data_IF_911805763529
#
_entry.id   IF_911805763529
#
_cell.length_a   1.000
_cell.length_b   1.000
_cell.length_c   1.000
_cell.angle_alpha   90.00
_cell.angle_beta   90.00
_cell.angle_gamma   90.00
#
_symmetry.space_group_name_H-M   'P 1'
#
loop_
_entity.id
_entity.type
_entity.pdbx_description
1 polymer ?
#
# COMPACT_ATOMS: atom_id res chain seq x y z
N UNK A 1 -5.57 68.30 26.40
CA UNK A 1 -3.99 68.14 26.58
C UNK A 1 -4.33 66.47 26.49
N UNK A 2 -4.13 65.48 25.63
CA UNK A 2 -2.47 65.45 25.09
C UNK A 2 -1.91 64.36 26.20
N UNK A 3 -1.64 62.94 25.63
CA UNK A 3 -1.24 62.22 24.22
C UNK A 3 -1.41 60.52 24.38
N UNK A 4 -2.28 60.54 23.28
CA UNK A 4 -1.51 59.20 22.48
C UNK A 4 -0.63 58.60 23.43
N UNK A 5 -0.40 56.97 23.06
CA UNK A 5 -0.54 56.14 22.06
C UNK A 5 0.95 55.45 22.00
N UNK A 6 1.21 54.19 21.82
CA UNK A 6 2.18 53.30 21.35
C UNK A 6 2.05 51.87 22.36
N UNK A 7 1.32 50.91 21.57
CA UNK A 7 1.97 50.47 20.34
C UNK A 7 2.66 48.92 21.12
N UNK A 8 1.76 47.74 20.98
CA UNK A 8 2.94 46.09 20.57
C UNK A 8 1.75 45.89 20.46
N UNK A 9 1.28 45.48 18.77
CA UNK A 9 0.68 44.57 18.25
C UNK A 9 1.28 43.07 18.15
N UNK A 10 1.10 42.07 19.18
CA UNK A 10 1.92 40.89 18.85
C UNK A 10 1.16 40.28 17.39
N UNK A 11 1.93 40.59 16.45
CA UNK A 11 1.66 40.38 15.11
C UNK A 11 1.17 37.96 15.60
N UNK A 12 0.50 38.30 14.74
CA UNK A 12 0.08 36.69 14.93
C UNK A 12 0.71 35.86 13.38
N UNK A 13 2.36 35.64 14.49
CA UNK A 13 2.91 34.71 13.26
C UNK A 13 3.52 33.57 13.39
N UNK A 14 3.10 32.85 14.79
CA UNK A 14 3.40 31.79 15.30
C UNK A 14 2.36 30.59 14.64
N UNK A 15 1.33 30.61 14.59
CA UNK A 15 0.95 29.18 13.95
C UNK A 15 0.53 28.75 12.58
N UNK A 16 0.41 29.44 11.80
CA UNK A 16 0.60 29.30 10.39
C UNK A 16 1.54 29.65 9.61
N UNK A 17 2.92 29.69 10.00
CA UNK A 17 3.96 30.12 9.73
C UNK A 17 4.72 28.61 10.07
N UNK A 18 4.74 27.89 11.72
CA UNK A 18 4.91 26.44 12.13
C UNK A 18 4.45 25.40 11.05
N UNK A 19 3.12 25.51 10.40
CA UNK A 19 2.29 24.55 9.78
C UNK A 19 2.53 24.56 8.90
N UNK A 20 3.13 25.98 8.10
CA UNK A 20 3.31 26.05 6.98
C UNK A 20 4.60 25.11 6.63
N UNK A 21 5.63 25.78 7.29
CA UNK A 21 7.02 24.88 7.44
C UNK A 21 6.65 23.60 7.26
N UNK A 22 5.68 22.83 8.05
CA UNK A 22 5.42 21.30 8.49
C UNK A 22 5.10 21.15 7.12
N UNK A 23 3.98 21.46 6.43
CA UNK A 23 3.69 21.16 5.06
C UNK A 23 4.82 20.93 4.25
N UNK A 24 5.82 22.48 3.97
CA UNK A 24 6.94 22.52 3.11
C UNK A 24 7.46 21.22 3.38
N UNK A 25 7.94 21.00 4.52
CA UNK A 25 8.98 19.57 4.97
C UNK A 25 8.32 18.42 4.44
N UNK A 26 7.31 18.28 4.79
CA UNK A 26 6.37 16.97 4.54
C UNK A 26 6.38 17.08 2.70
N UNK A 27 5.89 18.00 2.05
CA UNK A 27 6.18 18.18 0.83
C UNK A 27 7.43 18.18 -0.13
N UNK A 28 8.13 18.02 0.88
CA UNK A 28 9.58 18.37 -0.32
C UNK A 28 10.09 16.78 0.35
N UNK A 29 10.05 16.13 1.72
CA UNK A 29 10.05 14.69 1.85
C UNK A 29 9.66 13.93 1.02
N UNK A 30 8.10 14.15 0.43
CA UNK A 30 7.60 13.44 -0.69
C UNK A 30 7.95 13.41 -2.05
N UNK A 31 8.42 14.40 -2.23
CA UNK A 31 9.43 14.37 -4.16
C UNK A 31 10.23 14.20 -3.64
N UNK A 32 11.36 13.99 -2.86
CA UNK A 32 12.50 13.45 -2.64
C UNK A 32 12.25 12.23 -2.40
N UNK A 33 11.33 11.33 -1.57
CA UNK A 33 11.17 9.79 -1.95
C UNK A 33 10.38 9.70 -3.10
N UNK A 34 9.66 10.67 -3.80
CA UNK A 34 9.01 9.94 -5.15
C UNK A 34 10.47 9.97 -6.26
N UNK A 35 11.44 10.85 -5.69
CA UNK A 35 12.70 10.81 -7.04
C UNK A 35 13.71 9.45 -6.58
N UNK A 36 13.63 9.39 -5.41
CA UNK A 36 14.94 8.18 -4.52
C UNK A 36 13.66 6.57 -5.38
N UNK A 37 12.30 6.80 -5.08
CA UNK A 37 11.55 5.16 -5.84
C UNK A 37 12.02 5.32 -7.03
N UNK A 38 11.68 6.01 -7.65
CA UNK A 38 12.11 6.24 -9.28
C UNK A 38 13.48 5.60 -9.96
N UNK A 39 14.51 5.61 -9.13
CA UNK A 39 15.91 5.28 -8.94
C UNK A 39 15.51 4.29 -8.92
N UNK A 40 14.99 3.46 -7.52
CA UNK A 40 14.77 2.58 -7.09
C UNK A 40 14.22 1.06 -8.19
N UNK A 41 13.24 1.93 -8.40
CA UNK A 41 12.10 1.19 -9.71
C UNK A 41 13.05 0.79 -10.92
N UNK A 42 14.12 2.01 -11.24
CA UNK A 42 14.75 1.41 -12.32
C UNK A 42 16.06 0.44 -11.68
N UNK A 43 16.76 0.62 -10.85
CA UNK A 43 17.71 -0.45 -10.38
C UNK A 43 16.95 -1.70 -10.23
N UNK A 44 15.51 -1.72 -9.52
CA UNK A 44 15.54 -3.34 -9.23
C UNK A 44 14.60 -3.89 -11.05
N UNK A 45 14.56 -2.85 -11.85
CA UNK A 45 14.60 -3.64 -13.30
C UNK A 45 15.30 -4.01 -13.78
N UNK A 46 16.36 -3.44 -13.87
CA UNK A 46 17.41 -3.77 -14.36
C UNK A 46 17.86 -5.19 -13.70
N UNK A 47 17.84 -5.25 -11.96
CA UNK A 47 18.24 -6.48 -11.12
C UNK A 47 17.39 -7.70 -11.99
N UNK A 48 16.13 -7.22 -11.65
CA UNK A 48 14.91 -8.33 -12.35
C UNK A 48 15.65 -9.07 -13.74
N UNK A 49 15.88 -8.04 -14.79
CA UNK A 49 16.29 -8.29 -15.81
C UNK A 49 17.66 -8.91 -16.29
N UNK A 50 18.88 -9.15 -15.14
CA UNK A 50 20.10 -9.87 -15.08
C UNK A 50 19.77 -11.33 -14.25
N UNK A 51 18.53 -10.97 -13.36
CA UNK A 51 18.28 -12.80 -12.54
C UNK A 51 17.14 -13.60 -13.03
N UNK A 52 16.53 -13.07 -14.44
CA UNK A 52 15.65 -13.72 -15.18
C UNK A 52 14.26 -13.52 -14.68
N UNK A 53 13.89 -12.90 -13.11
CA UNK A 53 12.72 -12.60 -12.78
C UNK A 53 12.40 -11.87 -13.78
N UNK A 54 12.29 -11.28 -15.00
CA UNK A 54 11.43 -10.39 -16.09
C UNK A 54 10.49 -11.34 -16.56
N UNK A 55 11.36 -12.58 -17.13
CA UNK A 55 11.36 -13.88 -17.84
C UNK A 55 9.86 -14.90 -17.28
N UNK A 56 10.15 -14.61 -15.21
CA UNK A 56 9.24 -15.31 -14.76
C UNK A 56 7.88 -14.52 -14.77
N UNK A 57 8.13 -13.17 -14.39
CA UNK A 57 6.85 -12.38 -14.35
C UNK A 57 6.26 -12.82 -15.26
N UNK A 58 6.96 -12.37 -17.60
CA UNK A 58 6.51 -12.58 -18.29
C UNK A 58 5.37 -14.33 -18.48
N UNK A 59 6.18 -14.74 -18.01
CA UNK A 59 5.68 -16.20 -17.85
C UNK A 59 4.18 -16.18 -16.99
N UNK A 60 4.25 -15.86 -15.46
CA UNK A 60 3.29 -15.75 -14.44
C UNK A 60 2.31 -14.72 -15.14
N UNK A 61 2.10 -13.90 -15.97
CA UNK A 61 1.44 -12.94 -16.66
C UNK A 61 0.13 -13.73 -17.69
N UNK A 62 0.35 -15.32 -18.58
CA UNK A 62 0.03 -15.70 -19.19
C UNK A 62 -0.77 -16.67 -18.76
N UNK A 63 -1.98 -17.19 -19.17
CA UNK A 63 -2.96 -18.08 -19.09
C UNK A 63 -2.84 -19.65 -18.67
N UNK A 64 -1.40 -19.83 -19.20
CA UNK A 64 -0.68 -20.86 -18.43
C UNK A 64 -0.33 -21.28 -17.25
N UNK A 65 -0.06 -20.10 -16.95
CA UNK A 65 0.76 -19.31 -16.09
C UNK A 65 0.05 -19.28 -14.25
N UNK A 66 -1.06 -19.95 -14.49
CA UNK A 66 -2.39 -19.65 -13.18
C UNK A 66 -1.54 -20.80 -11.98
N UNK A 67 -0.92 -21.34 -12.00
CA UNK A 67 -0.05 -22.53 -11.06
C UNK A 67 0.76 -21.72 -10.06
N UNK A 68 1.51 -20.38 -10.99
CA UNK A 68 2.59 -19.87 -9.94
C UNK A 68 2.06 -18.31 -10.57
N UNK A 69 0.91 -17.90 -10.34
CA UNK A 69 0.65 -16.55 -10.94
C UNK A 69 0.48 -15.68 -9.95
N UNK A 70 1.04 -15.96 -8.88
CA UNK A 70 1.28 -15.39 -7.61
C UNK A 70 2.56 -14.82 -7.35
N UNK A 71 3.19 -13.33 -7.86
CA UNK A 71 4.56 -13.00 -7.53
C UNK A 71 4.59 -12.05 -5.74
N UNK A 72 5.52 -13.26 -5.18
CA UNK A 72 5.84 -12.76 -3.65
C UNK A 72 6.78 -11.59 -3.64
N UNK A 73 7.19 -10.51 -2.45
CA UNK A 73 7.77 -9.69 -2.52
C UNK A 73 7.72 -9.47 -1.17
N UNK A 74 8.82 -9.33 -0.54
CA UNK A 74 9.22 -8.75 0.98
C UNK A 74 9.22 -7.38 0.64
N UNK A 75 8.00 -6.83 1.83
CA UNK A 75 8.07 -5.25 2.02
C UNK A 75 9.90 -4.51 3.12
N UNK A 76 10.54 -3.90 2.50
CA UNK A 76 11.74 -3.54 2.71
C UNK A 76 11.61 -2.14 3.63
N UNK A 77 10.51 -1.44 2.70
CA UNK A 77 10.26 -0.20 3.16
C UNK A 77 8.73 0.18 2.85
N UNK A 78 8.58 1.35 3.17
CA UNK A 78 6.81 1.54 3.84
C UNK A 78 7.02 3.41 3.22
N UNK A 79 6.38 4.02 2.57
CA UNK A 79 5.74 5.29 2.82
C UNK A 79 4.52 5.51 2.06
N UNK A 80 3.57 6.85 2.70
CA UNK A 80 2.23 7.09 2.48
C UNK A 80 2.37 8.58 2.74
N UNK A 81 1.98 9.65 2.11
CA UNK A 81 1.50 11.14 2.37
C UNK A 81 0.94 11.37 3.72
N UNK A 82 -0.27 10.35 3.42
CA UNK A 82 -1.63 10.67 4.24
C UNK A 82 -1.38 9.25 4.41
N UNK A 83 -1.34 8.71 5.95
CA UNK A 83 -1.30 7.08 6.15
C UNK A 83 -3.23 6.81 6.12
N UNK A 84 -4.35 7.97 6.61
CA UNK A 84 -5.70 8.08 6.49
C UNK A 84 -6.19 7.88 4.68
N UNK A 85 -5.93 9.02 4.60
CA UNK A 85 -7.20 10.17 3.41
C UNK A 85 -5.89 9.49 1.80
N UNK A 86 -4.49 8.46 1.79
CA UNK A 86 -3.78 8.57 0.68
C UNK A 86 -4.66 7.19 0.34
N UNK A 87 -4.64 6.94 -1.23
CA UNK A 87 -4.74 5.76 -1.61
C UNK A 87 -3.87 4.54 -1.54
N UNK A 88 -4.52 3.29 -1.10
CA UNK A 88 -3.81 2.40 -1.10
C UNK A 88 -3.62 1.91 -2.63
N UNK A 89 -2.08 1.23 -2.86
CA UNK A 89 -1.92 0.90 -4.26
C UNK A 89 -0.38 0.35 -3.70
N UNK A 90 -0.26 -0.34 -4.91
CA UNK A 90 1.47 -0.76 -5.21
C UNK A 90 2.59 0.47 -4.80
N UNK A 91 1.83 1.67 -5.24
CA UNK A 91 3.11 2.52 -4.86
C UNK A 91 3.59 2.71 -3.49
N UNK A 92 2.49 2.17 -2.64
CA UNK A 92 3.14 2.87 -1.15
C UNK A 92 3.87 1.91 -0.37
N UNK A 93 4.81 1.13 -0.67
CA UNK A 93 5.56 0.27 -1.05
C UNK A 93 6.61 0.46 -1.49
N UNK A 94 7.85 -0.24 -1.12
CA UNK A 94 9.19 -0.31 -1.81
C UNK A 94 10.02 -1.90 -1.47
N UNK A 95 9.33 -2.94 -2.36
CA UNK A 95 9.49 -4.54 -2.12
C UNK A 95 10.84 -4.66 -2.97
N UNK A 96 11.31 -5.93 -2.46
CA UNK A 96 12.23 -6.89 -3.03
C UNK A 96 11.52 -8.45 -3.36
N UNK A 97 11.94 -8.68 -4.78
CA UNK A 97 11.29 -9.97 -5.44
C UNK A 97 12.06 -11.19 -4.09
N UNK A 98 10.75 -12.02 -4.16
CA UNK A 98 11.18 -13.38 -3.18
C UNK A 98 10.65 -14.49 -3.97
N UNK A 99 9.62 -14.66 -4.60
CA UNK A 99 9.36 -15.98 -5.23
C UNK A 99 8.37 -16.06 -5.89
N UNK A 100 7.45 -16.86 -7.00
CA UNK A 100 6.48 -17.11 -7.43
C UNK A 100 5.91 -18.54 -6.82
N UNK A 101 4.46 -18.39 -6.33
CA UNK A 101 3.98 -19.23 -5.80
C UNK A 101 2.23 -19.52 -6.52
N UNK A 102 1.66 -20.46 -5.85
CA UNK A 102 0.08 -20.68 -6.13
C UNK A 102 -0.62 -19.63 -6.38
N UNK A 103 -1.45 -19.82 -6.34
CA UNK A 103 -2.93 -18.68 -5.91
C UNK A 103 -3.25 -19.35 -5.07
N UNK A 104 -3.04 -20.58 -4.25
CA UNK A 104 -3.49 -21.15 -3.01
C UNK A 104 -2.94 -20.34 -2.16
N UNK A 105 -1.67 -19.68 -2.36
CA UNK A 105 -1.17 -18.85 -1.75
C UNK A 105 -1.72 -17.68 -0.81
N UNK A 106 -3.01 -17.10 -1.98
CA UNK A 106 -3.67 -16.31 -0.91
C UNK A 106 -4.74 -17.07 0.23
N UNK A 107 -5.61 -18.00 0.10
CA UNK A 107 -6.07 -18.61 0.87
C UNK A 107 -5.61 -18.04 2.59
N UNK A 108 -4.92 -18.23 2.88
CA UNK A 108 -4.12 -17.74 3.82
C UNK A 108 -4.86 -16.83 4.68
N UNK A 109 -5.20 -17.30 6.06
CA UNK A 109 -5.79 -16.40 7.06
C UNK A 109 -5.28 -14.57 7.19
N UNK A 110 -3.99 -14.75 7.34
CA UNK A 110 -2.97 -13.40 7.15
C UNK A 110 -2.83 -12.75 5.73
N UNK A 111 -3.36 -13.28 4.80
CA UNK A 111 -3.58 -12.37 3.22
C UNK A 111 -4.78 -11.76 3.48
N UNK A 112 -4.49 -10.38 3.33
CA UNK A 112 -5.58 -9.46 2.67
C UNK A 112 -5.43 -8.82 1.37
N UNK A 113 -6.69 -8.47 0.88
CA UNK A 113 -6.44 -7.44 -0.48
C UNK A 113 -6.03 -5.90 -0.11
N UNK A 114 -5.66 -5.53 -0.82
CA UNK A 114 -4.90 -4.35 -0.52
C UNK A 114 -5.58 -3.27 -1.56
N UNK A 115 -5.29 -3.71 -2.86
CA UNK A 115 -5.72 -2.66 -3.90
C UNK A 115 -5.94 -3.62 -5.00
N UNK A 116 -6.72 -3.20 -6.01
CA UNK A 116 -7.29 -4.01 -7.27
C UNK A 116 -7.37 -3.01 -8.39
N UNK A 117 -6.40 -2.73 -9.41
CA UNK A 117 -6.41 -1.75 -10.76
C UNK A 117 -6.95 -2.86 -12.00
N UNK A 118 -6.67 -2.13 -12.92
CA UNK A 118 -7.52 -3.20 -14.32
C UNK A 118 -6.23 -4.04 -14.73
N UNK A 119 -5.03 -4.38 -14.12
CA UNK A 119 -3.85 -4.95 -14.30
C UNK A 119 -3.43 -6.22 -13.52
N UNK A 120 -3.64 -5.72 -12.48
CA UNK A 120 -3.30 -6.66 -10.87
C UNK A 120 -3.80 -5.97 -9.81
N UNK A 121 -4.38 -7.38 -9.15
CA UNK A 121 -4.76 -7.36 -7.96
C UNK A 121 -3.51 -7.15 -6.60
N UNK A 122 -3.49 -6.62 -5.62
CA UNK A 122 -2.45 -6.37 -5.13
C UNK A 122 -2.99 -7.01 -3.61
N UNK A 123 -1.99 -7.53 -3.04
CA UNK A 123 -2.91 -8.45 -1.73
C UNK A 123 -1.53 -8.03 -0.80
N UNK A 124 -1.43 -8.10 0.68
CA UNK A 124 -0.45 -8.00 1.78
C UNK A 124 -0.51 -9.14 2.75
N UNK A 125 0.33 -9.44 3.06
CA UNK A 125 0.57 -10.48 3.88
C UNK A 125 0.93 -10.00 5.64
N UNK A 126 0.37 -10.29 6.52
CA UNK A 126 0.30 -9.71 7.88
C UNK A 126 1.31 -11.06 8.41
N UNK A 127 2.33 -10.59 9.82
CA UNK A 127 2.45 -11.80 10.50
C UNK A 127 1.24 -13.19 10.83
N UNK A 128 1.50 -14.45 10.67
CA UNK A 128 0.86 -15.38 10.88
C UNK A 128 -0.39 -15.29 12.40
N UNK A 129 -1.30 -15.17 12.60
CA UNK A 129 -1.75 -15.30 13.60
C UNK A 129 -2.79 -13.60 13.96
N UNK A 130 -2.18 -12.61 13.45
CA UNK A 130 -2.45 -11.10 12.84
C UNK A 130 -3.75 -11.13 12.42
N UNK A 131 -4.71 -10.55 13.19
CA UNK A 131 -6.15 -10.75 13.05
C UNK A 131 -6.17 -9.05 12.70
N UNK A 132 -5.99 -8.29 11.67
CA UNK A 132 -5.33 -6.97 11.32
C UNK A 132 -6.80 -6.46 11.32
N UNK A 133 -8.03 -6.82 11.14
CA UNK A 133 -9.37 -5.94 11.09
C UNK A 133 -9.73 -6.25 12.83
N UNK A 134 -8.74 -6.46 13.83
CA UNK A 134 -9.15 -6.38 15.48
C UNK A 134 -8.91 -5.02 15.75
N UNK A 135 -9.75 -4.39 16.58
CA UNK A 135 -9.26 -3.06 17.12
C UNK A 135 -8.35 -2.80 18.31
N UNK A 136 -7.26 -3.89 18.34
CA UNK A 136 -6.29 -4.10 19.25
C UNK A 136 -4.85 -3.39 18.04
N UNK A 137 -4.84 -3.59 16.82
CA UNK A 137 -4.33 -3.17 15.80
C UNK A 137 -4.08 -1.54 15.43
N UNK A 138 -5.64 -0.84 15.88
CA UNK A 138 -5.95 0.10 15.29
C UNK A 138 -7.64 0.58 14.87
N UNK A 139 -8.20 1.39 14.45
CA UNK A 139 -9.63 1.59 14.39
C UNK A 139 -9.85 1.32 12.98
N UNK A 140 -8.73 1.76 12.12
CA UNK A 140 -8.76 2.19 10.73
C UNK A 140 -8.25 0.57 10.33
N UNK A 141 -8.70 -0.17 9.34
CA UNK A 141 -8.12 -1.43 8.94
C UNK A 141 -6.90 -1.16 7.74
N UNK A 142 -7.59 -0.43 6.63
CA UNK A 142 -6.72 0.00 5.12
C UNK A 142 -5.09 0.89 6.18
N UNK A 143 -5.32 1.53 7.42
CA UNK A 143 -4.26 1.67 7.90
C UNK A 143 -3.19 0.77 8.41
N UNK A 144 -3.86 -0.18 9.24
CA UNK A 144 -3.50 -1.77 9.91
C UNK A 144 -2.66 -2.53 8.55
N UNK A 145 -3.23 -2.61 7.69
CA UNK A 145 -2.80 -3.42 6.64
C UNK A 145 -1.70 -2.87 5.63
N UNK A 146 -1.08 -1.38 5.69
CA UNK A 146 -0.04 -0.63 5.84
C UNK A 146 0.63 -0.72 6.61
N UNK A 147 0.67 -0.08 8.03
CA UNK A 147 1.96 -0.36 8.98
C UNK A 147 2.40 -2.05 8.93
N UNK A 148 1.13 -3.40 9.38
CA UNK A 148 1.73 -4.29 9.83
C UNK A 148 1.74 -5.35 8.69
N UNK A 149 1.22 -4.84 7.45
CA UNK A 149 1.88 -5.84 6.27
C UNK A 149 3.52 -6.42 6.15
N UNK A 150 3.92 -7.38 6.19
CA UNK A 150 5.46 -7.92 5.93
C UNK A 150 5.37 -7.74 4.08
N UNK A 151 4.69 -8.52 3.78
CA UNK A 151 5.16 -8.95 2.30
C UNK A 151 3.88 -8.56 1.29
N UNK A 152 4.43 -7.94 0.24
CA UNK A 152 3.20 -7.73 -0.89
C UNK A 152 3.04 -8.91 -1.81
N UNK A 153 2.12 -9.32 -1.76
CA UNK A 153 1.48 -10.78 -3.18
C UNK A 153 1.12 -9.66 -4.26
N UNK A 154 1.20 -10.02 -5.70
CA UNK A 154 1.14 -9.15 -6.97
C UNK A 154 0.63 -10.08 -8.03
N UNK A 155 -0.85 -10.45 -8.22
CA UNK A 155 -1.08 -11.05 -9.20
C UNK A 155 -2.08 -10.80 -10.40
N UNK A 156 -1.44 -11.14 -11.36
CA UNK A 156 -2.47 -10.78 -12.69
C UNK A 156 -4.22 -10.87 -12.87
N UNK A 157 -4.69 -9.64 -13.24
CA UNK A 157 -6.20 -9.63 -13.32
C UNK A 157 -7.22 -10.88 -13.20
N UNK A 158 -6.78 -11.52 -14.59
CA UNK A 158 -7.19 -12.67 -14.99
C UNK A 158 -7.27 -13.67 -14.24
N UNK A 159 -6.01 -13.76 -13.15
CA UNK A 159 -5.76 -14.75 -12.55
C UNK A 159 -6.29 -14.75 -11.27
N UNK A 160 -6.68 -13.93 -10.53
CA UNK A 160 -7.48 -13.02 -9.64
C UNK A 160 -9.17 -13.55 -10.12
N UNK A 161 -9.46 -12.69 -11.15
CA UNK A 161 -11.08 -13.35 -11.57
C UNK A 161 -10.78 -14.59 -11.18
N UNK A 162 -10.54 -15.63 -12.01
CA UNK A 162 -10.21 -17.13 -11.73
C UNK A 162 -10.61 -17.62 -10.62
N UNK A 163 -9.65 -16.89 -9.74
CA UNK A 163 -9.28 -17.49 -8.47
C UNK A 163 -10.44 -16.68 -7.26
N UNK A 164 -11.44 -15.82 -7.45
CA UNK A 164 -12.76 -16.19 -7.48
C UNK A 164 -13.30 -16.31 -7.55
N UNK A 165 -13.73 -16.75 -8.81
CA UNK A 165 -14.68 -17.91 -9.28
C UNK A 165 -14.17 -19.29 -8.67
N UNK A 166 -13.43 -19.69 -8.42
CA UNK A 166 -12.69 -20.72 -7.96
C UNK A 166 -13.12 -20.84 -6.03
N UNK A 167 -13.20 -19.58 -5.49
CA UNK A 167 -13.57 -19.20 -3.84
C UNK A 167 -15.01 -19.54 -3.89
N UNK A 168 -15.96 -19.27 -5.45
CA UNK A 168 -17.19 -19.57 -4.97
C UNK A 168 -18.02 -18.16 -4.16
N UNK A 169 -19.31 -18.17 -4.44
CA UNK A 169 -20.00 -17.22 -3.34
C UNK A 169 -19.74 -17.77 -1.60
N UNK A 170 -19.70 -16.31 -1.03
CA UNK A 170 -19.69 -16.64 0.19
C UNK A 170 -21.14 -17.31 1.09
N UNK A 171 -20.77 -18.67 1.70
CA UNK A 171 -22.02 -18.89 2.43
C UNK A 171 -22.78 -18.65 3.68
N UNK A 172 -21.84 -17.24 3.76
CA UNK A 172 -23.03 -16.48 4.96
C UNK A 172 -23.51 -15.16 4.15
N UNK A 173 -24.71 -14.31 4.62
CA UNK A 173 -25.11 -12.94 4.35
C UNK A 173 -24.64 -11.69 4.50
N UNK A 174 -23.73 -11.63 3.50
CA UNK A 174 -22.93 -10.71 2.91
C UNK A 174 -23.90 -9.33 3.33
N UNK A 175 -23.64 -8.58 4.33
CA UNK A 175 -24.03 -7.43 4.04
C UNK A 175 -22.83 -6.09 4.00
N UNK A 176 -23.25 -5.22 2.71
CA UNK A 176 -22.12 -4.48 2.29
C UNK A 176 -22.41 -2.86 3.08
N UNK A 177 -21.63 -2.25 4.03
CA UNK A 177 -21.68 -1.01 4.87
C UNK A 177 -20.71 -0.25 4.34
N UNK A 178 -20.70 0.59 3.36
CA UNK A 178 -19.97 1.27 2.67
C UNK A 178 -19.57 2.11 3.92
N UNK A 179 -18.21 2.00 4.56
CA UNK A 179 -18.07 3.44 5.59
C UNK A 179 -17.02 4.50 5.57
N UNK A 180 -16.89 5.22 4.57
CA UNK A 180 -15.77 5.33 3.93
C UNK A 180 -14.50 6.29 4.80
N UNK A 181 -14.76 6.49 5.93
CA UNK A 181 -13.94 6.86 6.65
C UNK A 181 -12.96 5.32 7.71
N UNK A 182 -13.96 3.99 7.04
CA UNK A 182 -12.58 3.34 8.28
C UNK A 182 -12.93 1.61 7.50
N UNK A 183 -13.01 1.71 6.14
CA UNK A 183 -12.88 0.60 4.95
C UNK A 183 -11.80 0.31 4.78
N UNK A 184 -11.49 -1.07 5.04
CA UNK A 184 -10.42 -1.67 4.01
C UNK A 184 -11.07 -2.66 3.46
#
# INVERSE_FOLDING_TARGET
MSLMNNGVGWIGLDETGLSMFGLFLQTLYFVLWTGMRMVWWVFQRMLWFFSGVSHDLWASQSAPGYKFGAQVQDIVYRFKYDEFMGASGRANFVTVHREFVSMDYLRKDNVFLYDVNKNEAVFVEAEPGQQLWRMKYGSFFSVNLFRYSKRMITVPIEHFHRFAEELGDPKARLIFLPNGGRCG
#
